data_IF_721978101147
#
_entry.id   IF_721978101147
#
_cell.length_a   1.000
_cell.length_b   1.000
_cell.length_c   1.000
_cell.angle_alpha   90.00
_cell.angle_beta   90.00
_cell.angle_gamma   90.00
#
_symmetry.space_group_name_H-M   'P 1'
#
loop_
_entity.id
_entity.type
_entity.pdbx_description
1 polymer ?
#
# COMPACT_ATOMS: atom_id res chain seq x y z
N UNK A 1 -0.23 -6.52 -23.95
CA UNK A 1 1.77 -5.88 -23.44
C UNK A 1 1.07 -7.32 -22.53
N UNK A 2 2.07 -8.52 -22.30
CA UNK A 2 2.21 -9.33 -21.57
C UNK A 2 3.06 -8.68 -19.62
N UNK A 3 2.20 -9.75 -18.93
CA UNK A 3 2.75 -8.88 -17.47
C UNK A 3 4.03 -9.24 -17.52
N UNK A 4 4.76 -9.84 -17.90
CA UNK A 4 6.26 -9.86 -18.23
C UNK A 4 7.23 -8.80 -18.70
N UNK A 5 6.39 -8.58 -20.00
CA UNK A 5 6.92 -7.03 -20.56
C UNK A 5 6.84 -6.33 -19.87
N UNK A 6 5.56 -5.36 -19.38
CA UNK A 6 5.33 -4.37 -18.43
C UNK A 6 6.62 -4.81 -17.24
N UNK A 7 6.35 -5.77 -16.81
CA UNK A 7 7.87 -5.50 -15.89
C UNK A 7 8.80 -5.29 -16.06
N UNK A 8 9.36 -5.89 -17.38
CA UNK A 8 10.37 -5.23 -17.63
C UNK A 8 10.86 -4.35 -18.09
N UNK A 9 9.70 -3.18 -18.90
CA UNK A 9 10.04 -2.24 -18.97
C UNK A 9 9.91 -1.35 -18.10
N UNK A 10 9.03 -1.01 -17.04
CA UNK A 10 9.22 -0.60 -15.15
C UNK A 10 10.45 -1.00 -14.66
N UNK A 11 10.94 -2.21 -14.93
CA UNK A 11 12.49 -2.33 -14.10
C UNK A 11 13.82 -1.60 -15.29
N UNK A 12 13.47 -1.03 -16.56
CA UNK A 12 14.69 -0.69 -16.98
C UNK A 12 14.29 0.72 -16.07
N UNK A 13 13.11 1.79 -16.47
CA UNK A 13 12.78 2.90 -16.27
C UNK A 13 13.25 2.92 -14.38
N UNK A 14 12.82 2.38 -13.80
CA UNK A 14 12.85 2.45 -12.03
C UNK A 14 14.67 2.11 -11.95
N UNK A 15 15.50 1.14 -12.67
CA UNK A 15 16.70 0.76 -12.55
C UNK A 15 17.35 2.41 -12.80
N UNK A 16 16.93 2.68 -14.13
CA UNK A 16 17.32 3.81 -14.68
C UNK A 16 17.41 5.54 -13.89
N UNK A 17 16.62 5.58 -13.01
CA UNK A 17 15.93 6.44 -12.40
C UNK A 17 17.08 5.99 -10.96
N UNK A 18 16.56 5.07 -10.49
CA UNK A 18 17.87 4.82 -9.30
C UNK A 18 19.15 5.25 -9.23
N UNK A 19 19.68 4.75 -10.18
CA UNK A 19 21.60 5.12 -10.80
C UNK A 19 21.45 6.57 -10.94
N UNK A 20 20.35 7.28 -11.61
CA UNK A 20 20.25 9.10 -11.20
C UNK A 20 20.55 9.87 -10.16
N UNK A 21 19.63 8.94 -9.41
CA UNK A 21 18.84 9.40 -7.81
C UNK A 21 20.86 9.62 -7.42
N UNK A 22 21.38 8.20 -7.35
CA UNK A 22 21.92 8.24 -6.23
C UNK A 22 23.23 8.51 -7.22
N UNK A 23 23.30 9.12 -8.62
CA UNK A 23 24.85 9.74 -8.79
C UNK A 23 24.17 11.18 -8.31
N UNK A 24 23.78 11.99 -8.20
CA UNK A 24 23.29 13.49 -8.39
C UNK A 24 22.36 13.40 -7.16
N UNK A 25 21.88 13.30 -6.18
CA UNK A 25 20.57 13.12 -5.27
C UNK A 25 21.07 13.49 -3.84
N UNK A 26 20.33 14.49 -3.03
CA UNK A 26 21.32 14.93 -2.13
C UNK A 26 21.00 13.50 -1.04
N UNK A 27 21.83 13.13 0.16
CA UNK A 27 21.84 11.74 0.72
C UNK A 27 20.51 11.70 1.56
N UNK A 28 19.85 12.98 1.81
CA UNK A 28 18.46 13.13 2.91
C UNK A 28 17.66 13.18 1.99
N UNK A 29 17.61 12.69 0.68
CA UNK A 29 16.13 12.43 -0.39
C UNK A 29 15.13 11.35 0.43
N UNK A 30 13.76 12.22 -0.09
CA UNK A 30 13.14 10.71 0.41
C UNK A 30 12.31 10.74 -0.93
N UNK A 31 12.54 9.18 -0.87
CA UNK A 31 11.71 8.40 -2.35
C UNK A 31 10.37 7.60 -2.28
N UNK A 32 9.21 8.49 -3.04
CA UNK A 32 7.92 8.05 -3.11
C UNK A 32 7.26 7.62 -4.56
N UNK A 33 7.80 5.65 -4.29
CA UNK A 33 7.24 5.31 -5.69
C UNK A 33 5.80 4.71 -5.80
N UNK A 34 5.37 5.96 -6.84
CA UNK A 34 3.79 5.72 -7.25
C UNK A 34 3.10 4.46 -8.07
N UNK A 35 3.91 4.34 -8.99
CA UNK A 35 4.05 3.77 -10.39
C UNK A 35 4.14 2.26 -9.88
N UNK A 36 2.81 1.66 -10.86
CA UNK A 36 2.67 0.19 -10.49
C UNK A 36 3.50 -0.73 -11.05
N UNK A 37 4.10 -1.82 -11.04
CA UNK A 37 3.75 -2.25 -9.02
C UNK A 37 4.58 -1.87 -8.35
N UNK A 38 4.26 -0.69 -7.42
CA UNK A 38 4.61 0.38 -6.65
C UNK A 38 5.88 -0.30 -5.49
N UNK A 39 5.40 -1.68 -5.25
CA UNK A 39 6.63 -2.41 -4.14
C UNK A 39 8.18 -2.64 -4.87
N UNK A 40 7.78 -3.19 -6.11
CA UNK A 40 8.60 -3.70 -7.26
C UNK A 40 9.42 -2.73 -8.00
N UNK A 41 9.01 -1.62 -8.27
CA UNK A 41 9.48 -0.42 -8.66
C UNK A 41 10.33 0.33 -7.53
N UNK A 42 9.82 0.20 -5.82
CA UNK A 42 10.43 1.00 -5.08
C UNK A 42 11.69 0.01 -4.75
N UNK A 43 11.61 -0.91 -4.84
CA UNK A 43 12.53 -2.14 -4.27
C UNK A 43 13.91 -2.30 -5.74
N UNK A 44 13.78 -2.02 -6.57
CA UNK A 44 14.66 -1.91 -8.65
C UNK A 44 15.20 -0.71 -8.26
N UNK A 45 14.18 0.92 -7.49
CA UNK A 45 15.08 2.32 -7.59
C UNK A 45 16.09 2.07 -6.31
N UNK A 46 15.67 1.41 -5.16
CA UNK A 46 16.10 1.21 -4.23
C UNK A 46 17.74 0.17 -4.42
N UNK A 47 17.77 -0.86 -4.89
CA UNK A 47 19.09 -1.57 -5.23
C UNK A 47 19.79 -0.81 -6.30
N UNK A 48 19.21 0.32 -7.46
CA UNK A 48 19.86 0.93 -8.42
C UNK A 48 20.73 2.01 -7.93
N UNK A 49 20.48 2.65 -6.31
CA UNK A 49 20.90 3.69 -5.69
C UNK A 49 21.19 3.31 -4.24
N UNK A 50 22.71 2.67 -4.26
CA UNK A 50 23.58 1.57 -3.06
C UNK A 50 23.70 2.95 -2.17
N UNK A 51 24.05 4.10 -1.85
CA UNK A 51 24.21 5.33 -1.56
C UNK A 51 23.55 6.26 -0.63
N UNK A 52 22.28 5.57 -1.16
CA UNK A 52 21.24 6.09 -0.23
C UNK A 52 20.54 5.82 0.38
N UNK A 53 20.17 5.39 1.66
CA UNK A 53 19.43 4.46 2.80
C UNK A 53 18.29 3.93 2.25
N UNK A 54 17.80 2.51 2.30
CA UNK A 54 17.06 1.98 1.57
C UNK A 54 15.31 2.23 2.82
N UNK A 55 15.73 3.04 3.79
CA UNK A 55 14.55 3.29 4.29
C UNK A 55 14.59 4.80 4.25
N UNK A 56 15.01 5.56 3.10
CA UNK A 56 14.63 6.96 2.37
C UNK A 56 13.50 6.42 1.58
N UNK A 57 13.16 4.84 1.06
CA UNK A 57 12.61 4.63 -0.31
C UNK A 57 11.49 3.69 0.36
N UNK A 58 9.89 4.45 -0.07
CA UNK A 58 9.11 4.20 0.39
C UNK A 58 7.80 3.67 -0.97
N UNK A 59 7.02 2.67 -0.87
CA UNK A 59 5.89 2.72 -1.96
C UNK A 59 4.42 3.51 -1.57
N UNK A 60 3.80 3.84 -2.24
CA UNK A 60 2.78 4.54 -2.45
C UNK A 60 1.16 3.66 -1.74
N UNK A 61 1.04 3.13 -0.92
CA UNK A 61 0.09 2.56 -0.54
C UNK A 61 -0.88 2.75 0.74
N UNK A 62 -1.16 4.52 1.09
CA UNK A 62 -1.56 4.73 1.61
C UNK A 62 -3.22 5.45 0.99
N UNK A 63 -3.34 4.93 0.26
CA UNK A 63 -4.60 4.80 -0.70
C UNK A 63 -5.41 3.37 0.04
N UNK A 64 -4.74 1.91 0.14
CA UNK A 64 -5.68 0.95 0.56
C UNK A 64 -5.39 1.25 1.79
N UNK A 65 -4.62 2.06 2.66
CA UNK A 65 -4.93 1.96 4.01
C UNK A 65 -5.71 3.36 4.52
N UNK A 66 -6.20 3.70 4.21
CA UNK A 66 -7.04 4.84 4.52
C UNK A 66 -8.24 3.91 3.80
N UNK A 67 -8.65 3.21 2.73
CA UNK A 67 -9.52 2.14 2.62
C UNK A 67 -10.52 1.70 3.67
N UNK A 68 -9.31 0.94 4.45
CA UNK A 68 -9.67 0.27 5.39
C UNK A 68 -10.25 0.82 6.33
N UNK A 69 -9.84 1.75 6.62
CA UNK A 69 -9.78 2.62 7.75
C UNK A 69 -11.67 3.57 7.90
N UNK A 70 -11.83 3.66 6.60
CA UNK A 70 -12.91 3.98 6.25
C UNK A 70 -14.10 2.97 6.63
N UNK A 71 -13.92 1.95 5.75
CA UNK A 71 -14.57 1.01 6.39
C UNK A 71 -15.28 0.14 7.33
N UNK A 72 -14.06 0.10 8.12
CA UNK A 72 -14.43 -0.40 9.45
C UNK A 72 -14.63 0.95 10.74
N UNK A 73 -14.61 2.04 10.46
CA UNK A 73 -15.12 3.23 11.06
C UNK A 73 -16.53 3.79 10.51
N UNK A 74 -17.20 2.88 9.20
CA UNK A 74 -18.25 3.52 8.53
C UNK A 74 -19.18 2.26 9.70
N UNK A 75 -18.28 0.62 9.50
CA UNK A 75 -19.01 -0.25 10.13
C UNK A 75 -19.44 -0.11 11.81
N UNK A 76 -18.44 0.06 12.35
CA UNK A 76 -18.63 0.50 13.88
C UNK A 76 -19.33 2.09 14.35
N UNK A 77 -19.67 3.04 13.34
CA UNK A 77 -19.79 3.89 13.45
C UNK A 77 -19.46 5.45 14.18
N UNK A 78 -17.59 5.14 14.25
CA UNK A 78 -16.91 6.20 14.67
C UNK A 78 -16.52 6.89 13.88
N UNK A 79 -15.47 8.07 14.10
CA UNK A 79 -14.54 9.01 12.91
C UNK A 79 -13.53 8.24 12.53
N UNK A 80 -13.44 8.59 11.54
CA UNK A 80 -11.95 7.76 10.71
C UNK A 80 -10.50 8.04 12.14
N UNK A 81 -10.36 9.31 12.41
CA UNK A 81 -9.51 9.33 13.65
C UNK A 81 -9.56 8.57 14.68
N UNK A 82 -10.34 7.92 15.14
CA UNK A 82 -10.69 7.10 16.24
C UNK A 82 -10.03 5.74 15.74
N UNK A 83 -9.52 5.26 14.63
CA UNK A 83 -9.00 4.28 14.11
C UNK A 83 -7.92 4.52 14.49
N UNK A 84 -6.91 3.58 14.61
CA UNK A 84 -5.74 3.18 14.86
C UNK A 84 -5.15 2.09 14.54
N UNK A 85 -3.71 2.22 14.06
CA UNK A 85 -3.04 1.19 14.04
C UNK A 85 -3.41 -0.01 12.89
N UNK A 86 -4.07 0.42 12.10
CA UNK A 86 -4.26 -0.19 10.58
C UNK A 86 -2.98 -0.53 10.01
N UNK A 87 -3.13 -1.69 9.69
CA UNK A 87 -1.87 -2.19 8.69
C UNK A 87 -2.40 -2.91 7.63
N UNK A 88 -1.93 -3.11 6.76
CA UNK A 88 -2.45 -3.45 4.89
C UNK A 88 -0.47 -4.16 4.71
N UNK A 89 -0.56 -5.59 4.94
CA UNK A 89 -0.14 -6.52 4.82
C UNK A 89 0.21 -6.93 3.53
N UNK A 90 1.15 -7.02 2.72
CA UNK A 90 1.53 -7.74 1.08
C UNK A 90 1.91 -6.54 0.51
N UNK A 91 1.45 -6.87 -0.64
CA UNK A 91 1.52 -5.89 -2.27
C UNK A 91 0.48 -4.95 -2.14
N UNK A 92 0.32 -3.73 -2.94
CA UNK A 92 -0.48 -2.68 -3.52
C UNK A 92 -1.25 -3.53 -4.83
N UNK A 93 -2.31 -4.45 -4.53
CA UNK A 93 -2.58 -5.42 -5.17
C UNK A 93 -3.82 -5.97 -4.80
N UNK A 94 -4.74 -7.00 -5.41
CA UNK A 94 -6.06 -7.26 -5.30
C UNK A 94 -5.43 -8.77 -3.53
N UNK A 95 -4.30 -8.71 -3.70
CA UNK A 95 -3.67 -9.63 -2.67
C UNK A 95 -2.83 -9.08 -1.33
N UNK A 96 -3.72 -7.88 -1.21
CA UNK A 96 -3.08 -7.12 -0.05
C UNK A 96 -4.24 -7.80 1.64
N UNK A 97 -3.67 -7.41 2.44
CA UNK A 97 -4.41 -8.02 3.65
C UNK A 97 -4.81 -6.98 4.92
N UNK A 98 -6.02 -6.05 4.81
CA UNK A 98 -6.24 -5.60 5.65
C UNK A 98 -6.14 -6.09 6.96
N UNK A 99 -5.65 -5.62 7.93
CA UNK A 99 -5.60 -6.75 9.44
C UNK A 99 -5.91 -5.73 10.21
N UNK A 100 -7.99 -5.97 10.65
CA UNK A 100 -8.03 -6.07 11.73
C UNK A 100 -7.68 -6.31 13.43
N UNK A 101 -6.70 -7.64 13.62
CA UNK A 101 -6.17 -7.84 14.86
C UNK A 101 -5.09 -6.99 15.40
N UNK A 102 -4.57 -6.41 14.65
CA UNK A 102 -3.83 -5.25 15.65
C UNK A 102 -4.54 -3.76 15.15
N UNK A 103 -5.63 -3.48 14.70
CA UNK A 103 -6.30 -2.32 14.58
C UNK A 103 -7.14 -2.09 16.12
N UNK A 104 -6.81 -0.73 16.45
CA UNK A 104 -7.45 -0.54 17.38
C UNK A 104 -8.69 0.57 17.39
N UNK A 105 -9.81 0.98 17.88
CA UNK A 105 -11.23 1.71 17.89
C UNK A 105 -10.98 2.03 19.18
N UNK A 106 -11.05 3.36 19.59
CA UNK A 106 -11.12 4.32 20.88
C UNK A 106 -10.25 3.00 21.96
N UNK A 107 -8.99 2.49 21.54
CA UNK A 107 -8.26 1.38 22.31
C UNK A 107 -9.08 0.11 22.34
N UNK A 108 -9.67 -0.42 22.23
CA UNK A 108 -10.19 -1.58 21.59
C UNK A 108 -10.09 -2.58 20.98
N UNK A 109 -10.26 -3.70 20.65
CA UNK A 109 -9.90 -4.52 19.49
C UNK A 109 -10.42 -4.42 18.85
N UNK A 110 -10.68 -4.00 16.73
CA UNK A 110 -11.14 -3.61 16.09
C UNK A 110 -11.82 -5.04 15.76
N UNK A 111 -11.10 -5.99 15.59
CA UNK A 111 -11.41 -7.37 15.49
C UNK A 111 -12.77 -7.94 16.15
N UNK A 112 -12.75 -7.53 17.48
CA UNK A 112 -13.68 -7.98 19.12
C UNK A 112 -15.21 -7.18 18.63
N UNK A 113 -14.80 -6.10 17.91
CA UNK A 113 -16.56 -4.90 17.29
C UNK A 113 -16.99 -5.70 16.00
N UNK A 114 -16.37 -6.73 15.49
CA UNK A 114 -17.34 -6.79 14.20
C UNK A 114 -17.30 -8.28 13.86
N UNK A 115 -18.69 -8.89 13.02
CA UNK A 115 -18.70 -10.40 13.19
C UNK A 115 -17.30 -10.78 12.16
N UNK A 116 -16.60 -12.25 12.32
CA UNK A 116 -15.42 -13.07 11.26
C UNK A 116 -16.28 -12.94 10.03
N UNK A 117 -17.38 -12.89 9.64
CA UNK A 117 -18.00 -13.80 8.35
C UNK A 117 -18.20 -12.26 7.60
N UNK A 118 -18.52 -10.93 8.72
CA UNK A 118 -18.46 -9.55 7.73
C UNK A 118 -16.73 -9.29 7.45
N UNK A 119 -15.96 -9.47 8.40
CA UNK A 119 -14.23 -9.21 8.38
C UNK A 119 -14.18 -9.74 7.28
N UNK A 120 -13.96 -11.35 6.94
CA UNK A 120 -13.84 -11.77 5.85
C UNK A 120 -14.45 -12.02 4.83
N UNK A 121 -15.67 -11.76 4.45
CA UNK A 121 -16.68 -11.66 3.39
C UNK A 121 -17.05 -10.40 2.55
N UNK A 122 -17.00 -9.46 3.44
CA UNK A 122 -17.08 -8.01 2.74
C UNK A 122 -16.01 -7.09 3.11
N UNK A 123 -15.21 -6.97 3.98
CA UNK A 123 -14.21 -5.46 4.46
C UNK A 123 -13.15 -6.18 3.78
N UNK A 124 -12.69 -7.25 3.60
CA UNK A 124 -11.37 -7.84 3.06
C UNK A 124 -11.81 -7.69 1.93
N UNK A 125 -12.49 -8.03 0.95
CA UNK A 125 -12.67 -8.19 -0.15
C UNK A 125 -12.76 -7.05 -1.13
N UNK A 126 -14.18 -5.99 -0.18
CA UNK A 126 -13.95 -4.59 -0.52
C UNK A 126 -12.77 -3.76 -0.63
N UNK A 127 -11.68 -3.97 0.09
CA UNK A 127 -10.70 -3.29 0.59
C UNK A 127 -9.78 -3.42 -0.63
N UNK A 128 -9.45 -4.53 -0.87
CA UNK A 128 -9.00 -5.53 -1.89
C UNK A 128 -9.19 -5.33 -3.43
N UNK A 129 -10.68 -5.03 -3.45
CA UNK A 129 -11.37 -4.65 -5.00
C UNK A 129 -11.14 -3.13 -5.30
N UNK A 130 -11.12 -2.27 -3.97
CA UNK A 130 -11.53 -0.93 -4.28
C UNK A 130 -10.91 -0.04 -5.89
N UNK A 131 -9.84 -0.54 -5.82
CA UNK A 131 -8.61 0.20 -7.33
C UNK A 131 -9.62 -0.22 -8.58
N UNK A 132 -9.96 -1.79 -8.71
CA UNK A 132 -10.72 -2.39 -9.54
C UNK A 132 -12.32 -1.76 -9.68
N UNK A 133 -12.60 -1.55 -8.99
CA UNK A 133 -13.91 -1.07 -8.88
C UNK A 133 -14.12 0.17 -9.39
N UNK A 134 -13.40 1.05 -9.04
CA UNK A 134 -13.10 2.73 -9.62
C UNK A 134 -12.51 3.02 -11.00
N UNK A 135 -11.67 2.00 -11.37
CA UNK A 135 -11.49 1.91 -12.85
C UNK A 135 -12.62 1.18 -13.57
N UNK A 136 -12.89 0.11 -13.50
CA UNK A 136 -14.58 0.16 -13.92
C UNK A 136 -16.08 0.93 -13.39
N UNK A 137 -15.56 1.83 -13.37
CA UNK A 137 -17.06 2.36 -12.98
C UNK A 137 -16.47 4.30 -13.89
N UNK A 138 -14.90 4.10 -14.45
CA UNK A 138 -15.10 5.26 -15.50
C UNK A 138 -15.24 4.82 -16.46
#
# INVERSE_FOLDING_TARGET
MERKDLLEANAAIFSAQGKAMNAVASRDIKVLVVGNPANTNALIAMHNAPDIAGTQFTAMTRLDHNRAITQIAQKTGVATTDVSNMTIWGNHSATQYPDLFNTRIEGQSAIELVSQDWYENDFIPTVQQRGAAIIKAR
#
